data_IF_501027658944
#
_entry.id   IF_501027658944
#
_cell.length_a   1.000
_cell.length_b   1.000
_cell.length_c   1.000
_cell.angle_alpha   90.00
_cell.angle_beta   90.00
_cell.angle_gamma   90.00
#
_symmetry.space_group_name_H-M   'P 1'
#
loop_
_entity.id
_entity.type
_entity.pdbx_description
1 polymer ?
#
# COMPACT_ATOMS: atom_id res chain seq x y z
N UNK A 1 -49.73 -43.31 -36.36
CA UNK A 1 -48.12 -42.90 -36.93
C UNK A 1 -48.64 -40.95 -36.99
N UNK A 2 -48.36 -40.63 -36.08
CA UNK A 2 -48.10 -39.27 -36.22
C UNK A 2 -46.64 -38.26 -36.02
N UNK A 3 -46.28 -37.98 -37.34
CA UNK A 3 -44.99 -37.30 -37.45
C UNK A 3 -45.13 -36.20 -36.46
N UNK A 4 -44.15 -35.75 -35.55
CA UNK A 4 -44.12 -34.52 -35.36
C UNK A 4 -42.58 -33.92 -36.18
N UNK A 5 -42.91 -32.99 -36.96
CA UNK A 5 -42.37 -32.06 -37.84
C UNK A 5 -41.64 -31.10 -37.14
N UNK A 6 -41.41 -30.67 -35.51
CA UNK A 6 -40.69 -29.66 -35.19
C UNK A 6 -40.04 -29.26 -36.21
N UNK A 7 -40.25 -27.61 -36.47
CA UNK A 7 -39.04 -26.82 -37.80
C UNK A 7 -38.49 -26.01 -36.66
N UNK A 8 -36.99 -26.38 -36.93
CA UNK A 8 -36.51 -25.66 -36.50
C UNK A 8 -36.31 -24.50 -36.73
N UNK A 9 -36.77 -23.44 -36.24
CA UNK A 9 -36.43 -21.94 -36.32
C UNK A 9 -35.07 -21.79 -36.59
N UNK A 10 -34.34 -22.00 -37.34
CA UNK A 10 -32.95 -21.75 -37.83
C UNK A 10 -33.13 -19.40 -37.23
N UNK A 11 -33.02 -19.29 -36.20
CA UNK A 11 -32.74 -17.77 -35.77
C UNK A 11 -31.70 -17.01 -36.91
N UNK A 12 -32.34 -16.17 -37.48
CA UNK A 12 -31.59 -15.24 -38.53
C UNK A 12 -30.57 -14.33 -37.18
N UNK A 13 -29.74 -14.63 -37.26
CA UNK A 13 -28.60 -14.27 -36.13
C UNK A 13 -28.77 -12.64 -36.61
N UNK A 14 -28.90 -12.44 -35.08
CA UNK A 14 -28.95 -10.37 -35.54
C UNK A 14 -27.57 -9.94 -35.90
N UNK A 15 -27.77 -8.48 -36.18
CA UNK A 15 -26.85 -7.64 -36.72
C UNK A 15 -25.86 -7.86 -35.78
N UNK A 16 -24.59 -7.80 -35.46
CA UNK A 16 -23.68 -7.64 -34.39
C UNK A 16 -23.82 -6.53 -33.91
N UNK A 17 -23.76 -5.49 -34.81
CA UNK A 17 -24.33 -3.84 -34.09
C UNK A 17 -25.65 -3.77 -32.74
N UNK A 18 -26.59 -4.76 -32.50
CA UNK A 18 -27.89 -5.11 -31.70
C UNK A 18 -27.52 -5.97 -31.12
N UNK A 19 -26.57 -6.90 -30.99
CA UNK A 19 -26.23 -7.95 -30.32
C UNK A 19 -25.51 -6.97 -28.64
N UNK A 20 -25.61 -7.10 -27.48
CA UNK A 20 -25.90 -6.23 -26.57
C UNK A 20 -24.01 -6.96 -25.92
N UNK A 21 -23.50 -7.86 -26.13
CA UNK A 21 -21.86 -8.18 -26.20
C UNK A 21 -21.17 -7.26 -26.97
N UNK A 22 -21.30 -6.80 -28.31
CA UNK A 22 -21.01 -5.59 -29.05
C UNK A 22 -20.69 -4.38 -28.30
N UNK A 23 -21.58 -3.83 -27.46
CA UNK A 23 -21.63 -2.35 -26.74
C UNK A 23 -19.96 -3.24 -25.70
N UNK A 24 -20.26 -4.00 -24.84
CA UNK A 24 -18.96 -4.35 -24.18
C UNK A 24 -17.91 -4.68 -24.93
N UNK A 25 -17.68 -4.64 -26.12
CA UNK A 25 -16.48 -5.28 -27.01
C UNK A 25 -16.23 -3.45 -27.40
N UNK A 26 -17.06 -2.63 -27.71
CA UNK A 26 -16.94 -1.16 -27.86
C UNK A 26 -16.01 -0.92 -26.65
N UNK A 27 -17.04 -0.98 -25.32
CA UNK A 27 -16.12 -0.22 -24.27
C UNK A 27 -14.76 -1.13 -23.69
N UNK A 28 -14.84 -1.76 -24.28
CA UNK A 28 -13.49 -3.05 -23.58
C UNK A 28 -13.31 -3.31 -22.52
N UNK A 29 -14.69 -3.84 -22.35
CA UNK A 29 -14.83 -4.29 -20.65
C UNK A 29 -14.47 -5.63 -20.26
N UNK A 30 -13.75 -5.10 -19.22
CA UNK A 30 -12.79 -6.06 -18.67
C UNK A 30 -13.71 -7.10 -17.94
N UNK A 31 -14.03 -6.55 -17.68
CA UNK A 31 -14.87 -7.84 -16.72
C UNK A 31 -16.29 -8.62 -17.29
N UNK A 32 -16.53 -8.64 -18.81
CA UNK A 32 -16.78 -9.23 -20.12
C UNK A 32 -15.62 -10.49 -20.23
N UNK A 33 -14.79 -10.52 -19.93
CA UNK A 33 -13.12 -11.53 -20.20
C UNK A 33 -13.81 -12.74 -19.71
N UNK A 34 -13.44 -13.83 -20.43
CA UNK A 34 -14.01 -15.02 -19.84
C UNK A 34 -15.77 -15.50 -20.12
N UNK A 35 -16.44 -14.49 -20.57
CA UNK A 35 -18.20 -14.40 -20.84
C UNK A 35 -17.90 -14.90 -22.35
N UNK A 36 -17.42 -14.09 -23.07
CA UNK A 36 -17.57 -14.24 -24.49
C UNK A 36 -16.26 -13.75 -25.47
N UNK A 37 -16.02 -14.61 -26.82
CA UNK A 37 -15.11 -14.32 -27.22
C UNK A 37 -15.86 -13.78 -29.00
N UNK A 38 -14.98 -13.17 -29.12
CA UNK A 38 -15.40 -12.71 -30.94
C UNK A 38 -14.16 -12.89 -31.51
N UNK A 39 -14.65 -13.23 -33.23
CA UNK A 39 -13.62 -12.88 -34.64
C UNK A 39 -13.64 -11.68 -35.28
N UNK A 40 -12.85 -12.00 -36.20
CA UNK A 40 -12.65 -10.41 -36.77
C UNK A 40 -12.09 -11.52 -38.13
N UNK A 41 -12.78 -11.40 -39.42
CA UNK A 41 -12.70 -12.26 -40.67
C UNK A 41 -11.55 -11.80 -41.23
N UNK A 42 -11.79 -10.34 -41.22
CA UNK A 42 -10.44 -9.45 -42.03
C UNK A 42 -9.23 -9.49 -41.75
N UNK A 43 -9.26 -9.96 -40.39
CA UNK A 43 -7.63 -10.26 -39.60
C UNK A 43 -7.26 -10.85 -39.40
N UNK A 44 -8.51 -12.58 -39.67
CA UNK A 44 -8.26 -13.85 -38.83
C UNK A 44 -7.37 -14.29 -37.77
N UNK A 45 -8.32 -13.38 -36.74
CA UNK A 45 -8.06 -13.74 -35.48
C UNK A 45 -9.50 -13.39 -34.34
N UNK A 46 -9.37 -14.14 -33.31
CA UNK A 46 -10.10 -14.43 -32.52
C UNK A 46 -9.52 -13.58 -30.94
N UNK A 47 -10.66 -12.62 -30.25
CA UNK A 47 -10.37 -11.85 -29.14
C UNK A 47 -11.03 -11.96 -27.97
N UNK A 48 -10.94 -11.76 -26.87
CA UNK A 48 -11.69 -11.45 -25.96
C UNK A 48 -12.29 -9.95 -25.92
N UNK A 49 -13.62 -9.29 -25.04
CA UNK A 49 -14.11 -8.59 -25.14
C UNK A 49 -12.88 -7.10 -24.82
N UNK A 50 -12.22 -6.85 -23.73
CA UNK A 50 -11.28 -5.84 -23.60
C UNK A 50 -10.01 -5.92 -24.43
N UNK A 51 -10.37 -6.48 -25.83
CA UNK A 51 -8.98 -6.51 -26.60
C UNK A 51 -8.38 -5.25 -26.88
N UNK A 52 -7.12 -4.66 -26.71
CA UNK A 52 -6.99 -3.15 -27.04
C UNK A 52 -6.64 -2.88 -28.27
N UNK A 53 -6.79 -4.00 -29.06
CA UNK A 53 -6.51 -4.04 -30.77
C UNK A 53 -7.72 -2.29 -31.24
N UNK A 54 -7.72 -2.17 -32.78
CA UNK A 54 -8.23 -1.23 -33.48
C UNK A 54 -9.44 -2.22 -33.37
N UNK A 55 -10.58 -1.11 -33.37
CA UNK A 55 -11.91 -1.56 -33.33
C UNK A 55 -12.69 -2.50 -34.64
N UNK A 56 -12.76 -3.22 -34.78
CA UNK A 56 -12.85 -3.95 -35.96
C UNK A 56 -14.45 -3.43 -36.64
N UNK A 57 -14.33 -3.49 -37.48
CA UNK A 57 -15.61 -3.25 -38.41
C UNK A 57 -16.52 -4.16 -38.19
N UNK A 58 -17.93 -4.13 -36.97
CA UNK A 58 -19.08 -5.19 -37.23
C UNK A 58 -19.17 -6.36 -38.05
N UNK A 59 -19.92 -5.61 -38.88
CA UNK A 59 -19.90 -6.49 -40.77
C UNK A 59 -18.88 -7.90 -40.51
N UNK A 60 -17.61 -7.40 -39.83
CA UNK A 60 -16.34 -8.68 -40.26
C UNK A 60 -16.29 -9.21 -38.72
N UNK A 61 -17.07 -8.98 -37.76
CA UNK A 61 -17.14 -9.47 -36.48
C UNK A 61 -18.15 -10.99 -36.29
N UNK A 62 -17.38 -12.16 -35.80
CA UNK A 62 -18.50 -12.80 -34.98
C UNK A 62 -18.39 -12.83 -33.83
N UNK A 63 -19.54 -13.43 -32.80
CA UNK A 63 -19.55 -13.78 -31.37
C UNK A 63 -19.77 -15.01 -31.09
N UNK A 64 -18.76 -15.12 -30.06
CA UNK A 64 -18.51 -16.57 -29.73
C UNK A 64 -19.10 -16.78 -28.39
N UNK A 65 -19.91 -17.39 -27.81
CA UNK A 65 -20.11 -17.65 -26.06
C UNK A 65 -19.04 -18.53 -25.47
N UNK A 66 -18.19 -19.80 -26.17
CA UNK A 66 -16.99 -20.36 -25.25
C UNK A 66 -16.09 -20.10 -26.41
N UNK A 67 -14.73 -20.37 -25.67
CA UNK A 67 -13.29 -20.48 -26.65
C UNK A 67 -13.62 -21.29 -27.36
N UNK A 68 -14.09 -22.35 -27.74
CA UNK A 68 -14.10 -23.76 -28.39
C UNK A 68 -14.64 -23.21 -29.66
N UNK A 69 -16.17 -22.22 -29.63
CA UNK A 69 -16.12 -22.01 -30.73
C UNK A 69 -15.30 -20.91 -31.19
N UNK A 70 -14.74 -20.14 -30.74
CA UNK A 70 -13.73 -19.31 -31.19
C UNK A 70 -12.42 -20.02 -32.14
N UNK A 71 -12.32 -20.93 -31.63
CA UNK A 71 -11.11 -21.78 -32.33
C UNK A 71 -11.66 -22.21 -32.91
N UNK A 72 -12.79 -22.84 -33.13
CA UNK A 72 -13.72 -23.88 -34.56
C UNK A 72 -13.70 -23.11 -35.82
N UNK A 73 -13.77 -21.40 -35.54
CA UNK A 73 -13.58 -20.83 -36.78
C UNK A 73 -12.22 -20.97 -37.70
N UNK A 74 -10.68 -21.39 -36.58
CA UNK A 74 -9.87 -21.55 -37.84
C UNK A 74 -9.27 -20.55 -37.82
N UNK A 75 -9.43 -19.40 -36.85
CA UNK A 75 -8.57 -18.06 -36.60
C UNK A 75 -7.83 -18.34 -36.07
N UNK A 76 -6.45 -17.77 -35.69
CA UNK A 76 -5.49 -17.67 -35.09
C UNK A 76 -5.88 -17.03 -33.47
N UNK A 77 -5.03 -16.81 -32.31
CA UNK A 77 -5.17 -16.10 -31.35
C UNK A 77 -4.98 -15.11 -31.71
N UNK A 78 -5.52 -14.25 -30.86
CA UNK A 78 -5.03 -12.31 -30.97
C UNK A 78 -3.74 -12.58 -29.94
N UNK A 79 -2.41 -12.13 -30.22
CA UNK A 79 -1.52 -11.94 -29.89
C UNK A 79 -1.16 -10.54 -28.77
N UNK A 80 -2.23 -9.68 -28.65
CA UNK A 80 -2.69 -8.77 -27.74
C UNK A 80 -3.22 -8.99 -26.42
N UNK A 81 -4.35 -9.63 -26.64
CA UNK A 81 -5.46 -10.12 -25.76
C UNK A 81 -4.71 -11.61 -25.44
N UNK A 82 -4.32 -12.05 -26.01
CA UNK A 82 -4.33 -13.86 -25.72
C UNK A 82 -5.09 -14.64 -24.69
N UNK A 83 -6.31 -14.62 -26.22
CA UNK A 83 -7.20 -15.54 -25.74
C UNK A 83 -7.56 -16.77 -24.97
N UNK A 84 -6.47 -17.00 -25.44
CA UNK A 84 -6.15 -18.88 -24.86
C UNK A 84 -5.91 -18.48 -23.69
N UNK A 85 -4.62 -17.45 -22.69
CA UNK A 85 -4.00 -17.68 -21.70
C UNK A 85 -4.66 -16.92 -20.62
N UNK A 86 -4.08 -16.75 -19.62
CA UNK A 86 -4.85 -15.80 -18.55
C UNK A 86 -4.71 -14.05 -18.99
N UNK A 87 -5.68 -13.54 -18.41
CA UNK A 87 -5.76 -12.02 -18.79
C UNK A 87 -4.61 -11.20 -18.96
N UNK A 88 -4.54 -10.55 -19.41
CA UNK A 88 -3.02 -9.16 -19.10
C UNK A 88 -2.77 -8.74 -17.79
N UNK A 89 -3.91 -8.72 -17.20
CA UNK A 89 -3.62 -8.72 -15.91
C UNK A 89 -3.10 -9.61 -14.79
N UNK A 90 -4.07 -10.63 -15.27
CA UNK A 90 -3.43 -12.34 -14.44
C UNK A 90 -1.69 -12.32 -14.98
N UNK A 91 -1.71 -12.40 -15.97
CA UNK A 91 -0.52 -12.60 -16.49
C UNK A 91 0.88 -11.36 -15.73
N UNK A 92 0.56 -10.18 -15.69
CA UNK A 92 1.47 -9.61 -15.44
C UNK A 92 1.23 -9.73 -13.84
N UNK A 93 0.21 -9.96 -13.23
CA UNK A 93 0.84 -10.18 -11.84
C UNK A 93 1.07 -11.11 -11.48
N UNK A 94 0.75 -12.52 -12.19
CA UNK A 94 1.69 -13.88 -12.34
C UNK A 94 3.19 -13.39 -12.75
N UNK A 95 3.83 -12.80 -13.35
CA UNK A 95 4.89 -12.20 -13.82
C UNK A 95 5.37 -11.51 -12.40
N UNK A 96 4.75 -10.54 -12.13
CA UNK A 96 5.45 -9.50 -10.89
C UNK A 96 5.85 -10.47 -9.66
N UNK A 97 4.80 -11.46 -9.46
CA UNK A 97 4.89 -12.53 -8.37
C UNK A 97 5.83 -13.43 -8.62
N UNK A 98 6.86 -13.63 -9.51
CA UNK A 98 7.56 -14.71 -10.00
C UNK A 98 8.69 -13.67 -10.14
N UNK A 99 8.57 -12.70 -10.17
CA UNK A 99 9.88 -11.89 -10.07
C UNK A 99 10.15 -11.17 -8.55
N UNK A 100 9.19 -10.92 -7.77
CA UNK A 100 9.54 -11.07 -6.03
C UNK A 100 10.25 -12.18 -5.69
N UNK A 101 9.39 -13.18 -6.30
CA UNK A 101 9.99 -14.89 -5.60
C UNK A 101 11.76 -14.55 -5.92
N UNK A 102 12.21 -14.50 -7.57
CA UNK A 102 13.30 -14.79 -7.77
C UNK A 102 14.38 -13.96 -6.82
N UNK A 103 13.51 -12.34 -6.57
CA UNK A 103 14.22 -11.68 -6.16
C UNK A 103 14.83 -11.95 -4.62
N UNK A 104 13.60 -12.79 -3.87
CA UNK A 104 13.45 -13.07 -2.85
C UNK A 104 14.30 -14.47 -2.45
N UNK A 105 14.80 -14.99 -3.24
CA UNK A 105 15.48 -16.21 -2.99
C UNK A 105 16.63 -16.34 -3.88
N UNK A 106 16.96 -14.63 -4.56
CA UNK A 106 18.61 -15.28 -5.07
C UNK A 106 19.49 -14.35 -4.23
N UNK A 107 20.70 -14.75 -3.98
CA UNK A 107 21.61 -13.94 -3.05
C UNK A 107 22.13 -13.18 -4.08
N UNK A 108 22.85 -12.92 -5.21
CA UNK A 108 22.96 -11.72 -5.83
C UNK A 108 21.92 -10.69 -6.41
N UNK A 109 22.00 -9.49 -6.65
CA UNK A 109 20.68 -8.85 -6.99
C UNK A 109 20.45 -8.91 -8.64
N UNK A 110 19.50 -9.68 -8.58
CA UNK A 110 19.50 -9.61 -10.36
C UNK A 110 19.52 -8.39 -10.83
N UNK A 111 19.82 -8.43 -12.22
CA UNK A 111 19.80 -7.34 -13.06
C UNK A 111 18.33 -7.10 -13.43
N UNK A 112 17.62 -5.60 -13.78
CA UNK A 112 16.63 -5.82 -14.74
C UNK A 112 16.54 -6.43 -16.08
N UNK A 113 17.43 -6.57 -16.61
CA UNK A 113 17.88 -7.30 -17.66
C UNK A 113 17.26 -8.78 -17.70
N UNK A 114 17.83 -9.61 -16.65
CA UNK A 114 17.95 -10.80 -16.13
C UNK A 114 15.83 -10.98 -15.84
N UNK A 115 15.62 -10.48 -14.92
CA UNK A 115 14.37 -9.94 -14.42
C UNK A 115 13.32 -10.05 -15.18
N UNK A 116 13.45 -9.07 -16.69
CA UNK A 116 12.73 -9.13 -17.51
C UNK A 116 12.66 -10.21 -18.57
N UNK A 117 14.28 -10.55 -19.04
CA UNK A 117 13.86 -12.11 -19.89
C UNK A 117 13.75 -13.52 -19.55
N UNK A 118 13.77 -13.60 -18.04
CA UNK A 118 13.12 -14.32 -17.04
C UNK A 118 11.70 -14.38 -17.18
N UNK A 119 11.14 -13.33 -17.70
CA UNK A 119 9.59 -12.90 -17.76
C UNK A 119 9.54 -13.16 -19.35
N UNK A 120 10.23 -13.48 -19.97
CA UNK A 120 9.89 -12.98 -21.76
C UNK A 120 9.53 -11.89 -21.85
N UNK A 121 10.03 -10.89 -21.87
CA UNK A 121 9.54 -9.44 -21.92
C UNK A 121 10.42 -8.56 -21.65
N UNK A 122 10.73 -7.46 -22.93
CA UNK A 122 11.60 -5.92 -22.72
C UNK A 122 11.56 -5.61 -21.49
N UNK A 123 12.84 -5.43 -20.96
CA UNK A 123 13.22 -4.26 -19.95
C UNK A 123 11.98 -3.25 -19.49
N UNK A 124 12.14 -2.10 -20.41
CA UNK A 124 11.49 -1.35 -20.55
C UNK A 124 9.85 -1.49 -20.27
N UNK A 125 8.96 -2.49 -20.46
CA UNK A 125 7.46 -3.28 -20.30
C UNK A 125 7.46 -3.71 -18.89
N UNK A 126 8.60 -4.47 -18.39
CA UNK A 126 9.17 -5.10 -17.27
C UNK A 126 8.97 -3.85 -16.16
N UNK A 127 10.00 -2.93 -16.31
CA UNK A 127 10.14 -1.92 -15.40
C UNK A 127 8.59 -1.29 -15.27
N UNK A 128 8.09 -0.82 -16.19
CA UNK A 128 6.53 -0.06 -15.39
C UNK A 128 5.51 -1.41 -15.35
N UNK A 129 5.53 -2.35 -15.57
CA UNK A 129 4.62 -3.10 -14.83
C UNK A 129 4.93 -3.81 -13.30
N UNK A 130 6.08 -3.77 -13.00
CA UNK A 130 6.50 -3.60 -11.80
C UNK A 130 6.32 -2.46 -10.86
N UNK A 131 6.91 -1.82 -11.39
CA UNK A 131 6.05 -0.10 -10.92
C UNK A 131 5.02 -0.22 -10.55
N UNK A 132 4.07 -0.33 -11.45
CA UNK A 132 2.93 0.04 -11.31
C UNK A 132 1.96 -1.03 -10.62
N UNK A 133 2.18 -2.22 -10.30
CA UNK A 133 1.91 -3.26 -9.64
C UNK A 133 2.70 -3.49 -8.02
N UNK A 134 3.66 -3.49 -8.05
CA UNK A 134 4.26 -3.53 -6.31
C UNK A 134 5.01 -1.84 -5.55
N UNK A 135 4.31 -0.79 -6.38
CA UNK A 135 4.54 0.57 -6.33
C UNK A 135 6.05 0.93 -6.51
N UNK A 136 6.73 0.13 -5.98
CA UNK A 136 8.59 0.21 -6.45
C UNK A 136 9.56 0.21 -8.07
N UNK A 137 10.80 0.06 -8.16
CA UNK A 137 10.98 -0.38 -9.40
C UNK A 137 11.64 -2.00 -8.41
N UNK A 138 12.11 -2.79 -9.66
CA UNK A 138 12.71 -3.88 -9.36
C UNK A 138 14.18 -3.40 -8.54
N UNK A 139 14.69 -2.40 -9.14
CA UNK A 139 15.98 -2.26 -7.90
C UNK A 139 15.52 -1.88 -6.76
N UNK A 140 14.71 -1.11 -6.23
CA UNK A 140 14.08 -0.45 -4.87
C UNK A 140 13.73 -2.33 -4.48
N UNK A 141 13.07 -2.55 -4.79
CA UNK A 141 12.04 -3.87 -4.75
C UNK A 141 13.97 -4.61 -3.94
N UNK A 142 14.56 -4.71 -4.69
CA UNK A 142 15.75 -6.23 -3.97
C UNK A 142 16.48 -5.46 -3.64
N UNK A 143 16.41 -3.74 -3.12
CA UNK A 143 17.06 -2.89 -2.44
C UNK A 143 16.42 -3.23 -0.91
N UNK A 144 15.15 -2.86 -1.06
CA UNK A 144 14.36 -3.33 0.32
C UNK A 144 14.85 -4.86 0.99
N UNK A 145 14.24 -5.70 -0.13
CA UNK A 145 14.55 -7.33 0.81
C UNK A 145 15.88 -7.67 0.97
N UNK A 146 16.88 -7.53 0.42
CA UNK A 146 18.14 -7.47 0.80
C UNK A 146 18.81 -6.90 2.38
N UNK A 147 18.32 -5.92 2.74
CA UNK A 147 18.26 -4.67 3.80
C UNK A 147 17.19 -5.10 5.11
N UNK A 148 15.94 -6.29 4.50
CA UNK A 148 15.48 -7.25 5.58
C UNK A 148 16.21 -8.36 5.72
N UNK A 149 16.76 -9.16 5.13
CA UNK A 149 17.53 -10.53 5.43
C UNK A 149 18.96 -10.04 5.94
N UNK A 150 19.23 -9.01 5.40
CA UNK A 150 20.20 -8.53 6.15
C UNK A 150 20.10 -8.15 8.22
N UNK A 151 19.55 -7.47 7.91
CA UNK A 151 18.40 -7.21 9.36
C UNK A 151 18.14 -8.29 10.36
N UNK A 152 17.07 -9.86 9.34
CA UNK A 152 17.06 -11.00 10.53
C UNK A 152 18.37 -12.10 10.76
N UNK A 153 19.52 -11.74 9.48
CA UNK A 153 20.61 -12.41 9.78
C UNK A 153 21.22 -11.84 11.08
N UNK A 154 21.32 -10.51 11.35
CA UNK A 154 22.21 -10.04 12.38
C UNK A 154 21.21 -10.39 13.76
N UNK A 155 20.10 -10.68 13.71
CA UNK A 155 19.16 -11.03 14.71
C UNK A 155 19.66 -12.49 14.93
N UNK A 156 19.64 -13.42 14.54
CA UNK A 156 20.49 -14.93 14.34
C UNK A 156 22.00 -14.84 14.87
N UNK A 157 22.84 -13.84 15.40
CA UNK A 157 24.01 -13.80 15.93
C UNK A 157 25.06 -14.75 15.12
N UNK A 158 24.91 -14.10 13.72
CA UNK A 158 26.36 -14.41 12.65
C UNK A 158 27.01 -13.31 12.71
N UNK A 159 28.58 -13.48 13.03
CA UNK A 159 29.04 -12.27 12.89
C UNK A 159 29.24 -11.32 11.71
N UNK A 160 29.29 -10.14 11.75
CA UNK A 160 29.36 -9.04 10.49
C UNK A 160 29.64 -9.34 9.40
N UNK A 161 31.11 -10.04 9.52
CA UNK A 161 32.23 -10.43 8.28
C UNK A 161 31.79 -11.33 7.46
N UNK A 162 30.56 -12.50 7.98
CA UNK A 162 29.78 -13.42 7.02
C UNK A 162 28.64 -13.18 6.38
N UNK A 163 27.48 -11.67 7.29
CA UNK A 163 26.64 -11.67 6.84
C UNK A 163 26.96 -10.18 5.61
N UNK A 164 28.01 -9.89 5.14
CA UNK A 164 28.20 -9.05 4.23
C UNK A 164 28.92 -9.61 3.09
N UNK A 165 29.54 -10.77 3.40
CA UNK A 165 30.53 -11.95 2.15
C UNK A 165 28.78 -12.34 1.42
N UNK A 166 27.72 -13.06 2.58
CA UNK A 166 27.03 -13.56 2.07
C UNK A 166 25.79 -12.80 1.47
N UNK A 167 25.97 -11.48 0.67
CA UNK A 167 25.14 -10.23 0.90
C UNK A 167 25.52 -10.05 -0.53
N UNK A 168 26.41 -10.48 -1.60
CA UNK A 168 26.87 -10.03 -2.62
C UNK A 168 27.36 -8.98 -2.82
N UNK A 169 28.07 -7.68 -2.09
CA UNK A 169 28.67 -6.28 -2.20
C UNK A 169 30.09 -6.52 -2.26
N UNK A 170 30.40 -6.69 -3.70
CA UNK A 170 32.02 -6.65 -4.01
C UNK A 170 32.69 -5.28 -4.39
N UNK A 171 32.53 -4.09 -2.96
CA UNK A 171 33.61 -2.84 -2.72
C UNK A 171 32.55 -1.84 -2.47
N UNK A 172 33.13 -0.92 -1.97
CA UNK A 172 32.60 0.53 -1.40
C UNK A 172 31.86 1.61 -2.05
N UNK A 173 32.83 1.94 -2.70
CA UNK A 173 33.00 2.54 -3.35
C UNK A 173 31.92 3.69 -4.21
N UNK A 174 31.33 3.17 -5.12
CA UNK A 174 30.39 3.97 -6.45
C UNK A 174 29.15 4.31 -5.84
N UNK A 175 28.74 4.12 -4.21
CA UNK A 175 27.44 4.65 -3.88
C UNK A 175 27.52 6.05 -3.29
N UNK A 176 28.27 6.79 -3.61
CA UNK A 176 28.53 8.01 -3.07
C UNK A 176 27.96 9.50 -4.13
N UNK A 177 27.63 9.10 -4.80
CA UNK A 177 27.31 10.62 -5.75
C UNK A 177 26.07 10.81 -6.28
N UNK A 178 25.08 10.04 -6.09
CA UNK A 178 24.14 10.41 -6.34
C UNK A 178 22.74 10.86 -5.75
N UNK A 179 22.98 10.70 -4.28
CA UNK A 179 21.26 10.64 -3.67
C UNK A 179 20.97 11.72 -2.87
N UNK A 180 21.91 13.22 -3.28
CA UNK A 180 21.43 14.00 -2.33
C UNK A 180 20.22 15.15 -2.96
N UNK A 181 20.06 14.80 -3.90
CA UNK A 181 18.56 15.62 -4.44
C UNK A 181 17.37 15.01 -4.37
N UNK A 182 16.67 13.97 -4.20
CA UNK A 182 15.55 13.55 -4.17
C UNK A 182 14.85 12.87 -2.25
N UNK A 183 15.29 13.45 -1.54
CA UNK A 183 14.59 12.84 -0.48
C UNK A 183 14.57 13.34 0.84
N UNK A 184 14.59 15.25 1.09
CA UNK A 184 14.83 15.58 2.28
C UNK A 184 15.73 15.27 3.42
N UNK A 185 16.65 14.27 3.62
CA UNK A 185 17.23 13.48 4.19
C UNK A 185 18.17 12.24 3.43
N UNK A 186 19.41 11.93 4.13
CA UNK A 186 20.27 11.41 3.34
C UNK A 186 20.30 10.08 3.56
N UNK A 187 20.37 8.75 3.01
CA UNK A 187 19.91 7.47 3.76
C UNK A 187 21.16 6.91 4.36
N UNK A 188 22.40 7.80 4.69
CA UNK A 188 23.16 7.26 5.62
C UNK A 188 22.74 7.75 7.16
N UNK A 189 21.46 8.61 7.70
CA UNK A 189 20.92 8.76 9.02
C UNK A 189 20.05 7.94 9.25
N UNK A 190 19.20 7.21 7.87
CA UNK A 190 18.30 6.35 7.81
C UNK A 190 18.78 4.79 8.53
N UNK A 191 20.27 4.57 7.73
CA UNK A 191 21.53 3.55 8.27
C UNK A 191 21.78 3.49 9.50
N UNK A 192 21.78 4.44 10.06
CA UNK A 192 22.63 4.67 11.57
C UNK A 192 21.85 4.26 12.14
N UNK A 193 20.27 3.89 12.58
CA UNK A 193 19.55 3.44 13.43
C UNK A 193 19.49 4.70 14.96
N UNK A 194 19.77 5.40 14.24
CA UNK A 194 19.72 6.87 15.27
C UNK A 194 21.55 7.09 15.62
N UNK A 195 22.44 6.16 14.84
CA UNK A 195 23.52 6.41 15.22
C UNK A 195 23.98 7.69 15.43
N UNK A 196 24.81 8.02 17.06
CA UNK A 196 25.18 9.44 17.24
C UNK A 196 23.90 10.55 16.91
N UNK A 197 22.41 9.60 17.70
CA UNK A 197 21.60 10.84 17.88
C UNK A 197 20.81 10.48 19.37
N UNK A 198 20.80 12.22 19.88
CA UNK A 198 20.11 11.73 21.29
C UNK A 198 18.61 11.57 21.68
N UNK A 199 17.93 10.24 21.90
CA UNK A 199 16.73 10.52 22.03
C UNK A 199 16.52 10.24 23.27
N UNK A 200 15.72 11.83 23.57
CA UNK A 200 15.26 11.88 25.16
C UNK A 200 14.20 11.11 25.02
N UNK A 201 13.40 10.27 26.26
CA UNK A 201 12.73 9.86 26.44
C UNK A 201 11.66 10.09 27.42
N UNK A 202 10.27 9.81 27.82
CA UNK A 202 9.96 9.53 29.34
C UNK A 202 8.69 8.62 29.02
N UNK A 203 8.22 7.98 30.20
CA UNK A 203 7.11 7.41 30.27
C UNK A 203 6.11 7.85 31.14
N UNK A 204 4.74 7.89 31.19
CA UNK A 204 3.51 8.41 32.10
C UNK A 204 2.44 7.79 32.08
N UNK A 205 1.19 8.31 32.21
CA UNK A 205 0.38 7.33 32.38
C UNK A 205 -1.14 8.18 31.83
N UNK A 206 -1.50 7.73 31.17
CA UNK A 206 -3.01 8.03 30.41
C UNK A 206 -4.49 7.79 31.06
N UNK A 207 -5.70 7.78 30.83
CA UNK A 207 -6.52 7.08 31.15
C UNK A 207 -7.22 5.58 29.90
N UNK A 208 -5.94 5.75 28.60
CA UNK A 208 -5.92 4.59 27.93
C UNK A 208 -4.35 3.51 28.35
N UNK A 209 -3.73 3.88 29.17
CA UNK A 209 -2.79 2.93 30.04
C UNK A 209 -1.52 3.82 29.45
N UNK A 210 -0.40 2.98 29.93
CA UNK A 210 0.59 3.98 29.80
C UNK A 210 1.48 4.33 28.50
N UNK A 211 1.89 5.43 28.91
CA UNK A 211 2.70 6.13 27.63
C UNK A 211 3.65 6.59 27.64
N UNK A 212 4.52 6.80 26.53
CA UNK A 212 5.65 6.48 26.13
C UNK A 212 5.99 7.82 24.89
N UNK A 213 6.62 9.00 25.49
CA UNK A 213 7.26 10.59 24.81
C UNK A 213 8.42 10.11 23.96
N UNK A 214 8.75 10.15 23.24
CA UNK A 214 10.03 10.29 23.21
C UNK A 214 10.52 11.22 21.83
N UNK A 215 11.51 11.74 22.07
CA UNK A 215 12.04 13.15 20.85
C UNK A 215 13.45 13.14 20.34
N UNK A 216 13.54 13.55 19.13
CA UNK A 216 14.94 13.95 19.10
C UNK A 216 15.44 15.41 18.54
N UNK A 217 16.42 15.91 18.65
CA UNK A 217 16.28 17.13 18.00
C UNK A 217 15.12 17.78 17.34
N UNK A 218 14.87 17.08 16.34
CA UNK A 218 14.17 17.49 15.26
C UNK A 218 12.32 17.84 15.98
N UNK A 219 12.01 17.20 17.06
CA UNK A 219 10.80 17.20 17.29
C UNK A 219 10.34 15.84 18.04
N UNK A 220 9.31 15.37 18.77
CA UNK A 220 8.60 14.36 18.44
C UNK A 220 8.80 13.06 18.09
N UNK A 221 9.33 12.30 18.18
CA UNK A 221 9.88 10.96 17.57
C UNK A 221 9.02 10.04 17.41
N UNK A 222 8.18 9.78 18.86
CA UNK A 222 7.30 8.82 19.41
C UNK A 222 6.78 8.94 20.31
N UNK A 223 5.31 8.67 19.71
CA UNK A 223 4.35 8.48 21.28
C UNK A 223 3.31 7.27 20.94
N UNK A 224 3.75 6.37 22.10
CA UNK A 224 3.65 5.20 22.07
C UNK A 224 2.43 4.80 23.30
N UNK A 225 1.50 3.72 23.04
CA UNK A 225 0.67 3.72 23.91
C UNK A 225 0.29 2.14 24.20
N UNK A 226 0.17 1.88 25.79
CA UNK A 226 0.02 0.26 25.79
C UNK A 226 -0.40 -0.28 27.30
N UNK A 227 -0.22 -0.48 27.74
CA UNK A 227 -0.48 -1.54 29.20
C UNK A 227 0.90 -1.87 30.08
N UNK A 228 2.37 -2.28 29.56
CA UNK A 228 2.92 -2.30 30.23
C UNK A 228 4.11 -1.70 29.46
N UNK A 229 4.40 -0.36 30.55
CA UNK A 229 5.68 0.13 30.72
C UNK A 229 7.32 0.11 29.07
N UNK A 230 7.57 -1.15 30.40
CA UNK A 230 8.46 -1.55 29.79
C UNK A 230 8.72 -2.58 27.99
N UNK A 231 7.07 -2.82 28.06
CA UNK A 231 6.94 -3.06 26.34
C UNK A 231 7.00 -1.75 25.69
N UNK A 232 6.93 -0.94 25.94
CA UNK A 232 6.54 0.58 25.23
C UNK A 232 8.49 1.22 25.43
N UNK A 233 9.18 0.61 26.20
CA UNK A 233 10.74 1.11 26.39
C UNK A 233 11.89 0.30 25.40
N UNK A 234 11.01 -1.38 25.40
CA UNK A 234 11.77 -1.80 24.24
C UNK A 234 11.37 -1.47 22.86
N UNK A 235 10.00 -1.84 22.75
CA UNK A 235 9.83 -0.84 21.50
C UNK A 235 9.87 0.63 20.85
N UNK A 236 10.79 1.48 21.92
CA UNK A 236 11.94 2.27 21.75
C UNK A 236 12.94 2.13 21.01
N UNK A 237 13.84 1.36 21.87
CA UNK A 237 14.84 0.69 21.95
C UNK A 237 15.11 0.03 20.67
N UNK A 238 13.97 -0.77 19.91
CA UNK A 238 14.04 -1.55 18.68
C UNK A 238 14.15 -0.81 17.80
N UNK A 239 13.60 0.33 17.73
CA UNK A 239 12.94 1.60 16.65
C UNK A 239 14.94 2.42 16.52
N UNK A 240 15.51 2.59 17.49
CA UNK A 240 16.25 3.38 17.83
C UNK A 240 17.62 2.65 18.24
N UNK A 241 17.79 1.37 17.51
CA UNK A 241 18.71 0.49 18.49
C UNK A 241 20.25 0.71 18.52
N UNK A 242 20.81 1.86 18.00
CA UNK A 242 22.15 2.83 18.05
C UNK A 242 21.72 4.25 18.60
N UNK A 243 20.57 4.88 18.74
CA UNK A 243 20.69 6.68 19.91
C UNK A 243 20.81 6.12 20.97
N UNK A 244 21.83 7.24 21.31
CA UNK A 244 21.57 7.30 22.30
C UNK A 244 20.44 7.39 23.70
N UNK A 245 19.40 6.61 24.23
CA UNK A 245 18.50 7.36 25.30
C UNK A 245 18.76 7.67 26.31
N UNK A 246 18.31 9.09 26.46
CA UNK A 246 18.46 9.87 27.57
C UNK A 246 17.13 9.85 28.12
N UNK A 247 16.73 9.64 29.67
CA UNK A 247 15.80 9.96 30.70
C UNK A 247 15.40 11.87 30.25
N UNK A 248 13.81 11.93 30.35
CA UNK A 248 13.52 13.17 30.81
C UNK A 248 14.40 13.63 31.60
N UNK A 249 14.31 15.01 31.92
CA UNK A 249 14.90 16.18 32.73
C UNK A 249 12.95 16.90 32.90
N UNK A 250 13.15 17.62 33.90
CA UNK A 250 11.61 18.46 35.23
C UNK A 250 11.46 19.17 33.12
N UNK A 251 12.28 20.01 31.99
CA UNK A 251 11.52 20.49 31.22
C UNK A 251 10.97 19.41 30.88
N UNK A 252 11.34 18.35 29.80
CA UNK A 252 11.03 17.48 29.17
C UNK A 252 9.85 16.54 29.37
N UNK A 253 9.32 17.03 31.12
CA UNK A 253 8.45 16.07 31.89
C UNK A 253 7.06 17.20 31.05
N UNK A 254 7.31 18.48 30.99
CA UNK A 254 6.30 19.51 30.72
C UNK A 254 5.77 19.38 29.24
N UNK A 255 6.97 18.87 28.51
CA UNK A 255 6.68 18.49 27.13
C UNK A 255 5.75 16.69 27.43
N UNK A 256 6.10 16.16 28.29
CA UNK A 256 5.08 15.04 28.00
C UNK A 256 4.09 15.63 28.97
N UNK A 257 3.55 16.03 29.52
CA UNK A 257 2.45 16.24 30.20
C UNK A 257 1.74 17.06 28.96
N UNK A 258 2.19 17.91 28.41
CA UNK A 258 1.13 18.49 27.21
C UNK A 258 1.03 17.25 26.16
N UNK A 259 1.84 16.15 26.05
CA UNK A 259 1.24 14.91 25.28
C UNK A 259 -0.08 14.35 25.73
N UNK A 260 0.66 14.25 27.14
CA UNK A 260 -0.73 13.45 27.88
C UNK A 260 -2.20 14.32 27.69
N UNK A 261 -1.89 15.41 28.22
CA UNK A 261 -3.14 16.25 27.88
C UNK A 261 -3.92 16.17 26.93
N UNK A 262 -3.25 16.09 25.87
CA UNK A 262 -3.78 15.98 24.09
C UNK A 262 -3.84 14.83 23.87
N UNK A 263 -3.57 13.70 24.64
CA UNK A 263 -4.62 12.26 24.70
C UNK A 263 -5.42 12.27 25.19
N UNK A 264 -5.76 13.03 26.66
CA UNK A 264 -6.79 12.80 27.39
C UNK A 264 -7.80 14.04 26.35
N UNK A 265 -7.85 15.03 26.18
CA UNK A 265 -8.80 15.91 24.92
C UNK A 265 -8.16 16.35 23.59
N UNK A 266 -7.86 14.91 22.72
CA UNK A 266 -7.44 15.45 21.26
C UNK A 266 -8.11 16.76 20.46
N UNK A 267 -9.41 16.84 20.86
CA UNK A 267 -9.95 18.30 20.38
C UNK A 267 -8.91 19.44 20.72
N UNK A 268 -8.23 19.46 21.30
CA UNK A 268 -7.33 20.69 21.84
C UNK A 268 -6.65 20.70 20.83
N UNK A 269 -5.72 19.70 19.92
CA UNK A 269 -4.63 19.82 19.01
C UNK A 269 -3.50 19.66 19.95
N UNK A 270 -2.22 19.15 18.88
CA UNK A 270 -0.88 19.13 19.92
C UNK A 270 0.17 20.32 18.61
N UNK A 271 0.13 21.14 19.40
CA UNK A 271 1.23 22.26 19.03
C UNK A 271 2.40 22.12 18.88
N UNK A 272 3.43 20.60 18.49
CA UNK A 272 4.65 20.42 18.82
C UNK A 272 4.83 19.79 17.11
N UNK A 273 6.29 20.16 16.71
CA UNK A 273 7.18 19.50 16.09
C UNK A 273 6.96 18.13 15.89
N UNK A 274 6.61 17.51 14.83
CA UNK A 274 6.92 15.79 15.01
C UNK A 274 7.94 15.49 13.91
N UNK A 275 8.83 15.03 14.38
CA UNK A 275 9.93 14.40 13.37
C UNK A 275 9.51 12.52 12.79
N UNK A 276 8.70 13.03 12.25
CA UNK A 276 8.17 12.02 11.21
C UNK A 276 9.00 10.92 10.55
N UNK A 277 9.31 9.75 10.82
CA UNK A 277 10.13 8.95 10.03
C UNK A 277 8.82 7.48 9.53
N UNK A 278 9.80 7.40 8.01
CA UNK A 278 8.87 6.13 7.13
C UNK A 278 8.83 6.71 5.88
N UNK A 279 8.73 5.71 4.90
CA UNK A 279 8.99 5.30 3.93
C UNK A 279 7.65 6.87 2.73
N UNK A 280 8.58 7.26 1.75
CA UNK A 280 7.37 8.53 1.17
C UNK A 280 5.92 7.92 0.92
N UNK A 281 5.70 6.84 0.89
CA UNK A 281 4.05 6.08 1.01
C UNK A 281 3.83 6.39 2.49
N UNK A 282 4.33 5.95 3.20
CA UNK A 282 4.19 6.34 4.67
C UNK A 282 3.29 7.57 5.07
N UNK A 283 4.04 8.46 4.59
CA UNK A 283 4.73 9.55 5.16
C UNK A 283 3.49 10.47 4.45
N UNK A 284 2.85 10.66 3.12
CA UNK A 284 1.64 10.22 2.14
C UNK A 284 0.93 9.92 2.87
N UNK A 285 1.05 8.79 3.22
CA UNK A 285 -0.97 8.46 4.27
C UNK A 285 -0.73 9.28 5.39
N UNK A 286 0.07 9.19 6.44
CA UNK A 286 0.00 10.14 7.52
C UNK A 286 -0.07 11.56 7.40
N UNK A 287 0.30 12.14 6.50
CA UNK A 287 -0.77 13.15 5.51
C UNK A 287 -1.45 13.39 5.64
N UNK A 288 -2.12 12.93 4.78
CA UNK A 288 -3.78 12.73 4.24
C UNK A 288 -4.18 11.90 5.72
N UNK A 289 -3.94 11.50 6.84
CA UNK A 289 -4.70 11.31 8.37
C UNK A 289 -4.71 12.62 8.84
N UNK A 290 -3.65 13.43 8.96
CA UNK A 290 -3.69 14.21 9.84
C UNK A 290 -4.28 15.60 9.30
N UNK A 291 -5.00 15.44 8.24
CA UNK A 291 -6.04 16.27 7.51
C UNK A 291 -7.43 15.68 7.44
N UNK A 292 -7.96 14.31 8.67
CA UNK A 292 -8.80 14.02 8.75
C UNK A 292 -9.54 14.98 10.60
N UNK A 293 -10.41 16.00 10.07
CA UNK A 293 -11.10 16.74 11.65
C UNK A 293 -11.42 15.87 11.85
N UNK A 294 -11.27 16.34 13.84
CA UNK A 294 -11.56 15.73 15.18
C UNK A 294 -12.86 15.78 15.35
N UNK A 295 -13.12 14.20 15.63
CA UNK A 295 -14.85 13.92 15.78
C UNK A 295 -14.97 13.05 14.56
N UNK A 296 -14.44 13.22 13.18
CA UNK A 296 -14.47 13.02 11.50
C UNK A 296 -13.91 11.15 12.17
N UNK A 297 -14.74 10.43 11.16
CA UNK A 297 -13.91 8.96 10.45
C UNK A 297 -13.88 9.18 8.96
N UNK A 298 -12.86 8.39 8.28
CA UNK A 298 -13.33 7.58 6.91
C UNK A 298 -12.44 6.38 7.01
N UNK A 299 -13.04 6.05 5.63
CA UNK A 299 -12.20 4.28 5.31
C UNK A 299 -10.77 3.99 5.00
N UNK A 300 -10.76 2.90 5.07
CA UNK A 300 -9.12 2.68 4.09
C UNK A 300 -9.19 3.22 3.09
N UNK A 301 -10.40 3.18 2.31
CA UNK A 301 -10.83 3.55 0.74
C UNK A 301 -10.55 4.97 0.38
N UNK A 302 -11.18 5.44 1.14
CA UNK A 302 -11.33 7.15 1.33
C UNK A 302 -9.68 7.58 1.40
N UNK A 303 -9.20 7.00 2.19
CA UNK A 303 -7.69 7.55 2.29
C UNK A 303 -6.62 7.12 1.07
N UNK A 304 -7.52 5.73 0.47
CA UNK A 304 -6.67 5.06 -0.96
C UNK A 304 -7.17 6.39 -2.21
N UNK A 305 -8.18 6.79 -1.69
CA UNK A 305 -8.38 7.78 -3.48
C UNK A 305 -8.16 9.17 -2.86
N UNK A 306 -7.91 9.83 -1.32
CA UNK A 306 -7.33 10.75 -1.47
C UNK A 306 -6.03 11.04 -1.79
N UNK A 307 -4.83 9.70 -1.41
CA UNK A 307 -3.67 9.77 -2.23
C UNK A 307 -3.32 9.18 -3.30
N UNK A 308 -4.09 9.39 -4.17
CA UNK A 308 -4.23 8.58 -5.87
C UNK A 308 -3.76 7.60 -5.81
N UNK A 309 -4.31 6.42 -5.17
CA UNK A 309 -3.64 5.06 -4.76
C UNK A 309 -4.79 3.95 -4.86
N UNK A 310 -5.61 4.39 -5.07
CA UNK A 310 -7.09 3.84 -4.75
C UNK A 310 -7.23 2.35 -4.45
N UNK A 311 -6.20 1.51 -5.11
CA UNK A 311 -5.84 0.02 -4.83
C UNK A 311 -4.96 -0.71 -3.60
N UNK A 312 -5.01 0.71 -2.86
CA UNK A 312 -3.84 0.76 -2.06
C UNK A 312 -3.78 0.31 -0.57
N UNK A 313 -5.42 -0.30 -0.35
CA UNK A 313 -5.88 -0.58 0.93
C UNK A 313 -5.25 -0.99 2.13
N UNK A 314 -4.71 -2.44 1.48
CA UNK A 314 -3.95 -3.07 2.51
C UNK A 314 -2.64 -2.38 2.69
N UNK A 315 -1.54 -1.79 1.88
CA UNK A 315 -0.32 -1.17 2.13
C UNK A 315 -0.86 0.51 2.80
N UNK A 316 -1.82 0.76 2.64
CA UNK A 316 -2.41 1.47 3.59
C UNK A 316 -2.75 1.00 5.48
N UNK A 317 -3.03 -0.01 5.40
CA UNK A 317 -3.58 -0.66 6.72
C UNK A 317 -2.35 -1.00 7.24
N UNK A 318 -1.29 -1.16 6.45
CA UNK A 318 0.10 -1.56 7.14
C UNK A 318 0.80 0.15 7.41
N UNK A 319 0.59 1.12 6.52
CA UNK A 319 1.52 2.00 7.03
C UNK A 319 0.57 3.18 8.36
N UNK A 320 -0.63 2.66 8.58
CA UNK A 320 -1.50 3.46 9.54
C UNK A 320 -1.07 1.87 11.25
N UNK A 321 -1.18 0.83 11.06
CA UNK A 321 0.10 0.20 11.60
C UNK A 321 1.23 0.57 12.01
N UNK A 322 2.26 0.77 11.05
CA UNK A 322 3.71 1.35 11.09
C UNK A 322 3.71 3.11 12.35
N UNK A 323 2.26 3.30 12.17
CA UNK A 323 2.53 5.05 12.93
C UNK A 323 3.02 4.81 13.90
N UNK A 324 3.95 5.44 14.47
CA UNK A 324 4.73 5.57 15.69
C UNK A 324 4.17 7.17 16.91
N UNK A 325 3.64 7.61 16.35
CA UNK A 325 3.06 9.04 16.73
C UNK A 325 1.21 8.61 17.01
N UNK A 326 0.90 7.96 18.32
CA UNK A 326 -0.70 7.70 18.59
C UNK A 326 -1.30 8.86 18.49
N UNK A 327 -2.32 8.99 17.98
CA UNK A 327 -3.22 10.48 18.44
C UNK A 327 -2.83 11.37 17.93
N UNK A 328 -1.41 11.60 18.04
CA UNK A 328 -1.09 12.73 16.53
C UNK A 328 -1.06 12.77 15.79
N UNK A 329 -0.45 11.28 15.33
CA UNK A 329 -1.16 10.94 13.38
C UNK A 329 -2.33 9.96 13.76
N UNK A 330 -3.64 10.72 13.77
CA UNK A 330 -4.96 10.24 13.93
C UNK A 330 -5.13 8.54 13.38
N UNK A 331 -4.76 7.91 12.95
CA UNK A 331 -5.00 6.92 12.75
C UNK A 331 -6.18 5.78 13.69
N UNK A 332 -6.97 6.20 14.41
CA UNK A 332 -7.50 5.91 15.16
C UNK A 332 -9.11 6.27 14.32
N UNK A 333 -9.03 6.95 13.34
CA UNK A 333 -10.02 7.94 12.84
C UNK A 333 -10.55 6.97 11.45
N UNK A 334 -9.43 6.18 11.14
CA UNK A 334 -9.64 5.01 10.04
C UNK A 334 -10.27 3.74 10.53
N UNK A 335 -11.58 3.56 9.79
CA UNK A 335 -11.94 2.57 10.18
C UNK A 335 -12.23 1.65 8.65
N UNK A 336 -13.09 0.48 9.44
CA UNK A 336 -13.65 -0.01 7.87
C UNK A 336 -14.72 0.13 7.38
N UNK A 337 -14.82 -0.36 5.83
CA UNK A 337 -16.17 0.29 5.81
C UNK A 337 -17.57 -0.27 6.22
N UNK A 338 -17.44 -1.54 6.44
CA UNK A 338 -18.38 -2.19 7.73
C UNK A 338 -18.62 -1.62 8.96
N UNK A 339 -17.68 -0.59 9.64
CA UNK A 339 -17.77 0.05 10.87
C UNK A 339 -16.98 -0.70 12.03
N UNK A 340 -16.77 -2.02 11.62
CA UNK A 340 -15.51 -2.67 12.17
C UNK A 340 -14.38 -1.69 13.12
N UNK A 341 -14.19 -2.07 13.70
CA UNK A 341 -12.59 -1.25 14.75
C UNK A 341 -11.54 -1.90 14.57
N UNK A 342 -11.05 -2.23 13.63
CA UNK A 342 -10.01 -2.97 13.62
C UNK A 342 -8.53 -2.53 13.32
N UNK A 343 -7.27 -3.19 13.23
CA UNK A 343 -5.81 -2.21 12.41
C UNK A 343 -5.64 -1.16 13.50
N UNK A 344 -5.57 -0.94 14.54
CA UNK A 344 -5.05 -0.01 15.67
C UNK A 344 -3.88 -0.82 16.13
N UNK A 345 -2.65 -0.02 16.00
CA UNK A 345 -1.96 -0.76 16.29
C UNK A 345 -1.54 -0.54 17.90
N UNK A 346 -2.10 -0.05 18.33
CA UNK A 346 -2.04 -0.26 20.00
C UNK A 346 -3.86 -1.00 20.63
N UNK A 347 -4.40 -1.58 19.65
CA UNK A 347 -5.50 -2.11 20.44
C UNK A 347 -6.76 -1.39 20.22
N UNK A 348 -7.92 -2.15 19.68
CA UNK A 348 -9.48 -1.97 19.18
C UNK A 348 -9.98 -0.84 20.56
N UNK A 349 -9.68 -1.53 21.89
CA UNK A 349 -10.40 -0.59 22.64
C UNK A 349 -10.12 0.37 23.00
N UNK A 350 -8.47 1.03 22.94
CA UNK A 350 -8.13 2.04 22.94
C UNK A 350 -8.51 3.30 21.53
N UNK A 351 -8.79 2.26 20.79
CA UNK A 351 -9.13 3.00 19.56
C UNK A 351 -10.91 3.45 19.52
N UNK A 352 -11.92 2.56 20.11
CA UNK A 352 -12.93 2.85 20.43
C UNK A 352 -12.79 4.39 21.63
N UNK A 353 -12.19 4.26 22.54
CA UNK A 353 -12.11 5.24 23.90
C UNK A 353 -11.79 6.30 22.85
N UNK A 354 -10.58 6.59 21.90
CA UNK A 354 -10.03 7.77 21.38
C UNK A 354 -11.52 8.32 20.29
N UNK A 355 -12.17 7.75 19.87
CA UNK A 355 -13.01 7.68 18.93
C UNK A 355 -14.39 8.60 19.83
N UNK A 356 -14.85 7.86 20.79
CA UNK A 356 -16.11 7.74 21.40
C UNK A 356 -15.34 9.20 22.40
N UNK A 357 -14.49 9.53 23.10
CA UNK A 357 -14.00 10.93 23.69
C UNK A 357 -13.76 12.30 22.71
N UNK A 358 -13.44 12.13 21.13
CA UNK A 358 -13.67 13.07 20.33
C UNK A 358 -15.33 13.13 19.63
N UNK A 359 -16.33 11.94 19.94
CA UNK A 359 -17.71 12.30 19.58
C UNK A 359 -17.94 13.32 20.49
N UNK A 360 -18.07 12.90 21.67
CA UNK A 360 -18.15 13.78 22.99
C UNK A 360 -17.87 15.02 23.22
N UNK A 361 -16.30 15.25 22.83
CA UNK A 361 -15.56 16.73 22.89
C UNK A 361 -16.62 17.65 21.92
N UNK A 362 -16.88 17.32 20.60
CA UNK A 362 -17.62 17.86 19.63
C UNK A 362 -18.80 18.51 19.67
N UNK A 363 -19.55 17.68 20.83
CA UNK A 363 -21.13 18.21 21.21
C UNK A 363 -20.48 19.13 22.06
N UNK A 364 -19.96 19.26 23.26
CA UNK A 364 -19.72 20.00 23.86
C UNK A 364 -19.05 21.46 23.36
N UNK A 365 -17.88 21.36 22.50
CA UNK A 365 -18.04 22.76 21.89
C UNK A 365 -18.67 23.56 21.27
N UNK A 366 -19.80 22.38 20.47
CA UNK A 366 -20.94 22.92 19.56
C UNK A 366 -21.99 23.34 20.89
N UNK A 367 -22.24 22.80 22.15
CA UNK A 367 -23.21 23.71 23.03
C UNK A 367 -22.29 25.08 23.34
N UNK A 368 -21.22 24.94 23.69
CA UNK A 368 -20.72 26.42 23.89
C UNK A 368 -20.49 27.36 23.13
N UNK A 369 -20.35 26.87 21.85
CA UNK A 369 -20.24 28.51 20.59
C UNK A 369 -21.64 28.42 20.68
N UNK A 370 -22.66 27.31 20.73
CA UNK A 370 -24.12 28.18 20.92
C UNK A 370 -24.87 28.68 21.61
N UNK A 371 -24.49 28.59 22.58
CA UNK A 371 -24.38 29.77 24.14
C UNK A 371 -23.86 31.16 24.33
N UNK A 372 -22.87 30.77 23.60
CA UNK A 372 -21.90 32.44 23.45
C UNK A 372 -22.11 33.38 22.16
N UNK A 373 -23.15 32.70 21.44
CA UNK A 373 -24.11 33.45 20.19
C UNK A 373 -25.34 33.78 20.70
N UNK A 374 -25.78 33.51 21.88
CA UNK A 374 -27.49 33.99 22.59
C UNK A 374 -26.40 34.78 23.79
N UNK A 375 -25.59 35.04 24.43
CA UNK A 375 -25.40 35.98 25.45
C UNK A 375 -24.36 37.29 24.52
#
# INVERSE_FOLDING_TARGET
>A
MFITLAKDLKSTPLPVTDDPRWARIVARDKSADGQFWYSVATTGVYCRPSCPSRRANPANVQLHDTLARAKATGFRACRRCNPDGPSLEAGNAAMVADACRRIEQSEEEPSLVELADAAGRSAGYFHRVFKAITGLTPKDYAAAHRAARVRQGLEDGASVTVAIYDAGFNSSGRFYEKSTGMLGMTPTRYRAGGANEDIRFAVGETSLGAILVASSRKGVASILLGDDPDTLVRDLQDRFPKARLIGGDQDYEALVARVVGFVEAPQLGLDLPLDVRGTAFQQRVWQALQDIPVGNTVSYAEIAERIGAPKATRAIAAACAANAHAVAIPCHRVIRKDGALSGYAWGAERKRALLDREAHGSAKAADRAYRSSRA
#
